data_IF_701934697564
#
_entry.id   IF_701934697564
#
_cell.length_a   1.000
_cell.length_b   1.000
_cell.length_c   1.000
_cell.angle_alpha   90.00
_cell.angle_beta   90.00
_cell.angle_gamma   90.00
#
_symmetry.space_group_name_H-M   'P 1'
#
loop_
_entity.id
_entity.type
_entity.pdbx_description
1 polymer ?
#
# COMPACT_ATOMS: atom_id res chain seq x y z
N UNK A 1 -16.05 25.14 -20.31
CA UNK A 1 -15.69 24.77 -18.52
C UNK A 1 -14.45 24.86 -18.64
N UNK A 2 -13.90 25.30 -17.08
CA UNK A 2 -12.49 25.51 -17.01
C UNK A 2 -11.81 24.18 -16.99
N UNK A 3 -10.67 24.20 -17.13
CA UNK A 3 -9.94 23.01 -16.71
C UNK A 3 -9.65 22.29 -15.58
N UNK A 4 -9.81 22.96 -14.57
CA UNK A 4 -9.98 22.89 -13.16
C UNK A 4 -11.44 22.09 -12.57
N UNK A 5 -12.60 22.33 -13.07
CA UNK A 5 -13.64 21.55 -12.39
C UNK A 5 -13.58 20.07 -13.10
N UNK A 6 -13.08 19.24 -13.76
CA UNK A 6 -13.11 17.83 -13.90
C UNK A 6 -11.61 17.28 -13.36
N UNK A 7 -10.79 18.18 -12.76
CA UNK A 7 -9.56 17.82 -12.12
C UNK A 7 -9.87 16.84 -10.81
N UNK A 8 -10.71 17.02 -9.68
CA UNK A 8 -11.14 16.72 -8.86
C UNK A 8 -11.62 15.45 -8.65
N UNK A 9 -12.89 15.45 -9.25
CA UNK A 9 -13.40 13.56 -9.80
C UNK A 9 -12.28 12.82 -10.43
N UNK A 10 -11.41 12.99 -11.46
CA UNK A 10 -10.14 12.66 -11.65
C UNK A 10 -9.58 11.94 -10.59
N UNK A 11 -8.65 13.21 -9.89
CA UNK A 11 -8.26 12.33 -8.72
C UNK A 11 -8.23 11.70 -7.49
N UNK A 12 -9.91 11.87 -7.31
CA UNK A 12 -11.02 10.93 -6.56
C UNK A 12 -10.91 9.85 -6.89
N UNK A 13 -11.18 9.85 -8.09
CA UNK A 13 -11.25 8.21 -9.02
C UNK A 13 -9.66 7.70 -8.89
N UNK A 14 -8.46 8.49 -9.66
CA UNK A 14 -7.39 8.04 -9.16
C UNK A 14 -6.77 7.12 -7.87
N UNK A 15 -7.39 7.83 -6.35
CA UNK A 15 -7.04 7.54 -5.30
C UNK A 15 -7.89 6.21 -5.10
N UNK A 16 -9.17 5.98 -5.71
CA UNK A 16 -9.73 4.69 -5.31
C UNK A 16 -8.91 4.05 -6.06
N UNK A 17 -8.36 3.55 -7.23
CA UNK A 17 -7.68 2.88 -8.26
C UNK A 17 -6.38 2.99 -7.66
N UNK A 18 -6.09 3.53 -7.04
CA UNK A 18 -4.15 3.63 -6.57
C UNK A 18 -4.56 2.88 -4.93
N UNK A 19 -5.47 2.96 -4.44
CA UNK A 19 -5.73 2.43 -3.03
C UNK A 19 -5.92 0.70 -3.53
N UNK A 20 -7.01 0.78 -4.46
CA UNK A 20 -7.45 -1.00 -4.65
C UNK A 20 -6.45 -1.46 -4.94
N UNK A 21 -5.46 -1.06 -6.00
CA UNK A 21 -3.90 -1.60 -6.41
C UNK A 21 -3.10 -1.93 -5.67
N UNK A 22 -2.90 -0.70 -4.41
CA UNK A 22 -2.04 -0.70 -3.57
C UNK A 22 -2.35 -2.32 -2.56
N UNK A 23 -3.36 -2.97 -2.55
CA UNK A 23 -4.31 -3.46 -1.51
C UNK A 23 -4.02 -5.22 -2.30
N UNK A 24 -4.72 -4.82 -3.51
CA UNK A 24 -4.46 -5.71 -4.46
C UNK A 24 -3.42 -6.88 -4.78
N UNK A 25 -2.37 -5.83 -5.08
CA UNK A 25 -1.11 -6.43 -4.83
C UNK A 25 -0.64 -6.54 -3.11
N UNK A 26 -0.97 -6.53 -2.31
CA UNK A 26 -0.50 -7.06 -0.63
C UNK A 26 -1.62 -7.99 -0.50
N UNK A 27 -2.67 -8.18 -0.96
CA UNK A 27 -3.08 -9.42 -0.96
C UNK A 27 -2.58 -10.53 -1.90
N UNK A 28 -1.90 -10.36 -2.57
CA UNK A 28 -1.60 -11.33 -4.00
C UNK A 28 -0.45 -12.17 -3.34
N UNK A 29 0.58 -10.53 -2.81
CA UNK A 29 2.12 -11.11 -2.29
C UNK A 29 1.93 -12.24 -1.15
N UNK A 30 0.68 -11.42 -0.59
CA UNK A 30 0.65 -12.33 1.18
C UNK A 30 -0.16 -13.77 1.12
N UNK A 31 -1.43 -14.00 0.43
CA UNK A 31 -1.96 -15.02 0.07
C UNK A 31 -2.12 -15.74 -0.93
N UNK A 32 -0.80 -15.80 -2.21
CA UNK A 32 -0.56 -16.63 -3.25
C UNK A 32 0.94 -16.73 -3.62
N UNK A 33 1.44 -15.38 -3.58
CA UNK A 33 2.85 -15.57 -3.69
C UNK A 33 3.48 -16.15 -2.85
N UNK A 34 3.41 -16.04 -1.32
CA UNK A 34 4.12 -16.16 -0.07
C UNK A 34 3.95 -18.13 0.24
N UNK A 35 2.83 -18.48 -0.09
CA UNK A 35 2.17 -20.17 0.20
C UNK A 35 2.81 -20.69 -0.70
N UNK A 36 3.02 -20.38 -2.13
CA UNK A 36 3.41 -21.21 -3.04
C UNK A 36 5.09 -21.28 -3.24
N UNK A 37 5.65 -20.15 -3.28
CA UNK A 37 7.22 -20.18 -2.29
C UNK A 37 7.47 -21.11 -1.32
N UNK A 38 6.26 -21.25 -0.31
CA UNK A 38 6.79 -21.95 0.79
C UNK A 38 6.73 -23.68 0.48
N UNK A 39 6.12 -23.98 -0.60
CA UNK A 39 5.75 -25.07 -1.47
C UNK A 39 6.72 -25.79 -2.56
N UNK A 40 6.96 -24.47 -3.65
CA UNK A 40 8.31 -24.88 -4.32
C UNK A 40 9.32 -25.00 -3.88
N UNK A 41 9.61 -24.04 -2.55
CA UNK A 41 11.21 -23.90 -2.43
C UNK A 41 10.60 -24.20 -0.92
N UNK A 42 10.92 -25.59 -0.64
CA UNK A 42 11.10 -26.10 0.92
C UNK A 42 12.36 -26.03 2.03
N UNK A 43 13.46 -25.30 1.32
CA UNK A 43 14.70 -25.02 1.72
C UNK A 43 14.63 -23.12 1.70
N UNK A 44 14.53 -23.05 3.14
CA UNK A 44 14.11 -21.97 3.55
C UNK A 44 15.91 -20.96 3.51
N UNK A 45 16.74 -21.13 2.71
CA UNK A 45 17.46 -20.34 2.11
C UNK A 45 17.70 -19.97 0.88
N UNK A 46 17.45 -21.25 0.54
CA UNK A 46 16.98 -20.70 -1.36
C UNK A 46 15.53 -20.44 -1.51
N UNK A 47 14.64 -20.12 -0.42
CA UNK A 47 13.59 -19.13 -0.65
C UNK A 47 13.71 -18.20 -0.17
N UNK A 48 14.05 -18.20 0.52
CA UNK A 48 14.46 -16.85 1.00
C UNK A 48 15.32 -15.35 0.22
N UNK A 49 15.88 -15.71 -0.66
CA UNK A 49 16.90 -15.79 -1.43
C UNK A 49 16.03 -15.45 -3.28
N UNK A 50 15.09 -16.62 -3.32
CA UNK A 50 13.89 -15.88 -4.25
C UNK A 50 13.03 -14.99 -3.80
N UNK A 51 12.37 -14.96 -2.97
CA UNK A 51 11.53 -13.91 -1.91
C UNK A 51 11.75 -12.97 -2.26
N UNK A 52 13.38 -12.62 -1.66
CA UNK A 52 14.34 -10.83 -1.81
C UNK A 52 14.35 -10.69 -3.00
N UNK A 53 14.68 -11.62 -4.31
CA UNK A 53 14.24 -11.16 -5.62
C UNK A 53 13.15 -10.78 -6.06
N UNK A 54 12.50 -11.56 -6.15
CA UNK A 54 10.64 -11.18 -6.19
C UNK A 54 10.05 -9.48 -5.47
N UNK A 55 11.16 -9.73 -4.03
CA UNK A 55 10.35 -8.48 -3.52
C UNK A 55 10.94 -7.36 -3.99
N UNK A 56 12.10 -7.17 -4.27
CA UNK A 56 12.88 -6.20 -5.27
C UNK A 56 11.83 -5.72 -6.37
N UNK A 57 10.97 -6.70 -7.21
CA UNK A 57 10.87 -6.78 -8.46
C UNK A 57 9.21 -5.88 -7.77
N UNK A 58 8.64 -6.57 -6.68
CA UNK A 58 7.43 -5.49 -5.90
C UNK A 58 7.94 -4.58 -5.50
N UNK A 59 8.84 -3.76 -5.18
CA UNK A 59 9.45 -2.59 -4.32
C UNK A 59 9.37 -1.75 -5.52
N UNK A 60 10.19 -2.14 -6.84
CA UNK A 60 9.78 -0.94 -7.79
C UNK A 60 8.73 -0.73 -8.57
N UNK A 61 7.71 -1.64 -8.55
CA UNK A 61 6.27 -0.65 -8.46
C UNK A 61 5.43 -0.49 -7.25
N UNK A 62 5.56 -0.70 -6.25
CA UNK A 62 4.90 -0.43 -4.56
C UNK A 62 5.33 1.06 -4.38
N UNK A 63 7.05 1.64 -4.74
CA UNK A 63 7.46 2.46 -4.46
C UNK A 63 6.91 3.94 -4.69
N UNK A 64 6.63 3.81 -6.33
CA UNK A 64 5.97 4.75 -7.39
C UNK A 64 4.68 4.99 -7.10
N UNK A 65 4.02 3.44 -7.12
CA UNK A 65 2.46 3.65 -6.72
C UNK A 65 2.07 4.18 -5.22
N UNK A 66 2.54 3.85 -3.77
CA UNK A 66 2.44 4.43 -2.86
C UNK A 66 3.17 5.86 -2.91
N UNK A 67 3.85 6.25 -3.45
CA UNK A 67 4.52 7.48 -3.68
C UNK A 67 3.33 8.52 -4.32
N UNK A 68 2.98 8.03 -5.59
CA UNK A 68 1.44 8.69 -6.63
C UNK A 68 0.30 8.49 -5.26
N UNK A 69 -0.14 7.65 -4.56
CA UNK A 69 -1.19 7.57 -3.67
C UNK A 69 -0.96 8.76 -2.60
N UNK A 70 -0.01 8.87 -2.07
CA UNK A 70 0.45 10.13 -1.27
C UNK A 70 0.93 10.96 -1.66
N UNK A 71 0.63 11.39 -3.04
CA UNK A 71 0.66 12.85 -3.74
C UNK A 71 -0.67 13.13 -4.06
N UNK A 72 -1.44 11.90 -4.21
CA UNK A 72 -2.91 12.30 -4.47
C UNK A 72 -3.21 12.83 -3.27
N UNK A 73 -3.45 12.41 -2.43
CA UNK A 73 -4.01 12.55 -1.21
C UNK A 73 -3.80 13.90 -0.68
N UNK A 74 -2.45 14.51 -0.96
CA UNK A 74 -1.98 15.66 -0.65
C UNK A 74 -2.23 16.65 -1.20
N UNK A 75 -2.73 16.30 -2.79
CA UNK A 75 -3.16 17.29 -3.85
C UNK A 75 -4.76 17.34 -3.03
N UNK A 76 -5.12 16.58 -2.67
CA UNK A 76 -6.80 16.84 -2.72
C UNK A 76 -6.91 17.43 -1.52
N UNK A 77 -6.13 16.80 -0.46
CA UNK A 77 -6.40 17.68 1.06
C UNK A 77 -5.81 19.16 0.88
N UNK A 78 -4.63 19.95 0.21
CA UNK A 78 -4.41 21.02 -0.05
C UNK A 78 -5.15 21.75 -1.18
N UNK A 79 -5.97 21.39 -2.16
CA UNK A 79 -6.83 22.03 -2.93
C UNK A 79 -8.37 21.72 -2.55
N UNK A 80 -8.81 20.96 -1.45
CA UNK A 80 -9.73 21.22 -1.18
C UNK A 80 -10.26 21.02 0.58
N UNK A 81 -9.42 21.18 0.95
CA UNK A 81 -9.19 20.84 2.96
C UNK A 81 -9.21 19.88 3.19
N UNK A 82 -8.62 19.92 4.61
CA UNK A 82 -8.56 18.52 5.17
C UNK A 82 -10.01 17.93 5.90
N UNK A 83 -10.97 17.10 5.48
CA UNK A 83 -11.60 16.14 6.15
C UNK A 83 -10.79 15.27 7.18
N UNK A 84 -11.96 15.02 8.09
CA UNK A 84 -11.67 14.04 8.81
C UNK A 84 -11.01 12.38 8.35
N UNK A 85 -12.03 12.18 7.50
CA UNK A 85 -11.67 11.30 6.61
C UNK A 85 -10.63 11.00 5.86
N UNK A 86 -9.81 12.60 4.97
CA UNK A 86 -8.96 12.29 4.40
C UNK A 86 -7.34 12.39 5.65
N UNK A 87 -7.86 13.12 6.39
CA UNK A 87 -6.79 12.74 7.90
C UNK A 87 -6.66 11.98 7.75
N UNK A 88 -7.15 10.87 8.41
CA UNK A 88 -7.35 9.27 8.36
C UNK A 88 -6.52 8.78 7.07
N UNK A 89 -7.26 9.13 6.17
CA UNK A 89 -6.78 8.37 5.19
C UNK A 89 -5.25 8.50 5.11
N UNK A 90 -4.83 9.95 5.21
CA UNK A 90 -3.05 10.44 5.34
C UNK A 90 -2.65 9.74 6.33
N UNK A 91 -2.85 9.37 7.64
CA UNK A 91 -2.25 9.10 8.65
C UNK A 91 -2.25 7.42 8.67
N UNK A 92 -3.01 6.62 8.20
CA UNK A 92 -2.88 5.72 7.67
C UNK A 92 -2.02 4.82 6.70
N UNK A 93 -1.86 5.89 5.48
CA UNK A 93 -0.58 5.61 4.70
C UNK A 93 0.09 5.67 5.16
N UNK A 94 0.98 6.52 6.09
CA UNK A 94 1.82 7.11 6.76
C UNK A 94 2.37 6.06 7.47
N UNK A 95 1.57 5.20 8.47
CA UNK A 95 1.42 4.14 9.22
C UNK A 95 1.89 3.33 8.06
N UNK A 96 1.52 2.61 7.19
CA UNK A 96 1.87 1.87 6.40
C UNK A 96 2.97 1.48 5.78
N UNK A 97 3.35 3.00 5.29
CA UNK A 97 4.83 3.59 4.94
C UNK A 97 5.57 3.01 6.52
N UNK A 98 4.92 4.02 7.53
CA UNK A 98 6.15 3.82 8.54
C UNK A 98 7.19 2.05 8.49
N UNK A 99 5.61 1.50 8.97
CA UNK A 99 5.55 -0.06 9.12
C UNK A 99 6.72 -0.69 8.07
N UNK A 100 6.30 -0.35 6.70
CA UNK A 100 6.87 -1.34 5.47
C UNK A 100 8.55 -0.67 5.70
N UNK A 101 8.67 0.48 6.01
CA UNK A 101 10.38 1.54 5.53
C UNK A 101 10.71 0.66 7.10
N UNK A 102 10.36 0.45 8.11
CA UNK A 102 11.14 0.02 9.11
C UNK A 102 11.44 -1.32 9.36
N UNK A 103 10.15 -2.70 8.42
CA UNK A 103 10.44 -3.41 7.74
C UNK A 103 11.38 -3.94 7.26
N UNK A 104 11.15 -3.00 6.03
CA UNK A 104 12.71 -3.03 5.22
C UNK A 104 14.00 -3.01 5.55
N UNK A 105 14.25 -1.89 6.95
CA UNK A 105 15.63 -1.55 7.34
C UNK A 105 15.93 -2.72 8.66
N UNK A 106 14.65 -3.46 8.61
CA UNK A 106 15.54 -4.87 9.85
C UNK A 106 15.31 -5.72 9.34
N UNK A 107 14.37 -6.16 8.36
CA UNK A 107 14.11 -7.56 7.09
C UNK A 107 15.25 -7.94 6.54
N UNK A 108 16.40 -7.52 6.24
CA UNK A 108 17.65 -7.84 6.29
C UNK A 108 18.35 -9.08 7.36
N UNK A 109 17.81 -8.86 8.72
CA UNK A 109 18.50 -9.36 9.84
C UNK A 109 17.40 -10.52 10.35
N UNK A 110 15.99 -9.73 10.50
CA UNK A 110 15.09 -9.95 11.08
C UNK A 110 13.81 -10.29 10.20
N UNK A 111 12.99 -12.09 10.75
CA UNK A 111 11.90 -12.89 9.85
C UNK A 111 10.59 -11.47 10.79
N UNK A 112 9.99 -11.05 9.70
CA UNK A 112 8.68 -10.27 9.94
C UNK A 112 7.98 -11.30 11.09
N UNK A 113 7.05 -10.62 12.44
CA UNK A 113 6.38 -11.30 13.37
C UNK A 113 5.31 -11.10 12.45
N UNK A 114 4.24 -12.02 12.63
CA UNK A 114 3.20 -12.23 12.12
C UNK A 114 2.02 -11.25 12.61
N UNK A 115 2.24 -10.77 13.82
CA UNK A 115 1.10 -9.63 13.83
C UNK A 115 1.23 -8.73 12.79
N UNK A 116 2.33 -7.77 12.37
CA UNK A 116 2.61 -7.37 11.47
C UNK A 116 1.83 -7.28 10.18
N UNK A 117 1.37 -8.53 9.70
CA UNK A 117 0.60 -8.88 8.59
C UNK A 117 -0.85 -8.06 8.84
N UNK A 118 -1.14 -8.83 9.78
CA UNK A 118 -2.57 -8.53 10.38
C UNK A 118 -2.79 -7.19 10.34
N UNK A 119 -1.85 -6.61 11.08
CA UNK A 119 -1.76 -4.69 11.03
C UNK A 119 -2.24 -4.20 10.05
N UNK A 120 -1.10 -4.69 9.08
CA UNK A 120 -1.20 -4.01 7.55
C UNK A 120 -1.86 -4.37 6.51
N UNK A 121 -3.09 -5.27 6.84
CA UNK A 121 -4.23 -5.82 6.52
C UNK A 121 -5.55 -5.44 6.64
N UNK A 122 -5.39 -4.66 8.27
CA UNK A 122 -6.47 -3.80 9.03
C UNK A 122 -6.36 -2.51 8.72
N UNK A 123 -5.09 -1.86 8.78
CA UNK A 123 -5.00 -0.64 7.89
C UNK A 123 -5.45 -0.44 6.71
N UNK A 124 -4.83 -1.80 5.51
CA UNK A 124 -5.02 -1.85 4.15
C UNK A 124 -6.75 -1.78 4.17
N UNK A 125 -7.45 -2.72 4.79
CA UNK A 125 -8.65 -2.57 4.83
C UNK A 125 -9.50 -1.38 5.42
N UNK A 126 -9.31 -0.86 6.37
CA UNK A 126 -9.52 0.83 6.68
C UNK A 126 -9.10 1.89 5.53
N UNK A 127 -7.88 1.69 5.06
CA UNK A 127 -7.76 2.35 3.40
C UNK A 127 -8.53 2.38 2.52
N UNK A 128 -8.86 0.92 2.53
CA UNK A 128 -10.30 0.82 1.22
C UNK A 128 -11.67 1.18 1.69
N UNK A 129 -12.29 1.31 2.63
CA UNK A 129 -13.22 1.72 3.38
C UNK A 129 -13.59 3.58 3.36
N UNK A 130 -11.92 4.51 3.62
CA UNK A 130 -12.12 5.92 3.69
C UNK A 130 -12.10 6.03 2.60
N UNK A 131 -11.19 5.41 1.53
CA UNK A 131 -11.06 5.92 -0.41
C UNK A 131 -11.87 6.34 -0.60
N UNK A 132 -13.26 4.52 -0.22
CA UNK A 132 -14.73 4.48 -0.60
C UNK A 132 -15.92 5.45 -0.10
N UNK A 133 -15.24 5.97 1.52
CA UNK A 133 -16.45 7.02 1.93
C UNK A 133 -16.47 8.65 1.56
N UNK A 134 -15.15 8.75 0.96
CA UNK A 134 -14.80 10.19 0.62
C UNK A 134 -14.97 10.18 -0.77
N UNK A 135 -14.89 9.14 -1.85
CA UNK A 135 -14.66 9.59 -3.33
C UNK A 135 -15.11 8.90 -4.13
N UNK A 136 -16.24 7.91 -3.19
CA UNK A 136 -17.02 7.10 -4.37
C UNK A 136 -18.78 7.80 -3.78
#
# INVERSE_FOLDING_TARGET
MPPTAALWPVLSALNVLLVGMWMGMYLFTTFVVSPAFAELFPNEATRSAHRRTVGRYYARVNGPLSLGLLLTVLVLGFGRGFSLALGLELAVLLLIGGLVSTHMRRGARVRPPAWLTHVTLGAGALLCVLSLAVYA
#
